data_IF_575468064792
#
_entry.id   IF_575468064792
#
_cell.length_a   1.000
_cell.length_b   1.000
_cell.length_c   1.000
_cell.angle_alpha   90.00
_cell.angle_beta   90.00
_cell.angle_gamma   90.00
#
_symmetry.space_group_name_H-M   'P 1'
#
loop_
_entity.id
_entity.type
_entity.pdbx_description
1 polymer ?
#
# COMPACT_ATOMS: atom_id res chain seq x y z
N UNK A 1 -19.96 6.93 -4.80
CA UNK A 1 -19.14 5.75 -5.09
C UNK A 1 -18.01 5.38 -4.99
N UNK A 2 -17.42 4.43 -4.55
CA UNK A 2 -16.14 4.26 -4.21
C UNK A 2 -15.29 4.88 -5.18
N UNK A 3 -13.84 5.56 -5.14
CA UNK A 3 -13.20 5.90 -6.13
C UNK A 3 -11.92 4.85 -5.85
N UNK A 4 -11.40 4.14 -6.71
CA UNK A 4 -10.25 3.58 -6.17
C UNK A 4 -9.15 4.06 -6.83
N UNK A 5 -8.31 4.52 -6.40
CA UNK A 5 -6.80 5.46 -6.61
C UNK A 5 -5.50 4.38 -6.47
N UNK A 6 -5.31 3.92 -7.63
CA UNK A 6 -4.30 2.83 -7.42
C UNK A 6 -3.16 2.97 -8.24
N UNK A 7 -1.98 3.55 -8.19
CA UNK A 7 -0.72 3.37 -8.64
C UNK A 7 0.60 2.12 -8.14
N UNK A 8 0.85 1.70 -9.37
CA UNK A 8 1.83 0.33 -9.48
C UNK A 8 2.89 0.90 -10.21
N UNK A 9 4.20 0.81 -9.27
CA UNK A 9 5.48 1.56 -10.09
C UNK A 9 6.23 -0.04 -9.70
N UNK A 10 7.33 -0.18 -11.31
CA UNK A 10 7.42 -1.13 -11.58
C UNK A 10 9.27 -1.04 -11.97
N UNK A 11 9.91 -1.78 -11.93
CA UNK A 11 11.89 -1.62 -12.36
C UNK A 11 12.00 -3.63 -12.18
N UNK A 12 13.27 -3.69 -12.81
CA UNK A 12 13.82 -5.00 -12.80
C UNK A 12 13.91 -5.65 -11.82
N UNK A 13 14.29 -5.25 -10.67
CA UNK A 13 14.48 -5.12 -9.47
C UNK A 13 12.91 -6.07 -8.71
N UNK A 14 12.23 -5.26 -8.62
CA UNK A 14 10.62 -5.42 -7.90
C UNK A 14 9.72 -4.52 -8.59
N UNK A 15 8.93 -3.97 -7.30
CA UNK A 15 7.46 -3.15 -7.51
C UNK A 15 6.88 -2.92 -6.03
N UNK A 16 6.12 -1.51 -6.29
CA UNK A 16 5.53 -0.56 -5.48
C UNK A 16 4.02 -0.68 -6.01
N UNK A 17 3.36 -0.96 -5.18
CA UNK A 17 2.07 -0.76 -5.36
C UNK A 17 1.21 -0.44 -4.26
N UNK A 18 0.30 0.81 -4.61
CA UNK A 18 -0.41 1.34 -3.60
C UNK A 18 -1.64 1.80 -4.03
N UNK A 19 -2.87 1.57 -2.98
CA UNK A 19 -4.13 1.30 -3.41
C UNK A 19 -4.85 2.45 -2.40
N UNK A 20 -5.41 3.46 -2.53
CA UNK A 20 -5.85 4.45 -1.55
C UNK A 20 -7.74 4.60 -2.03
N UNK A 21 -8.74 4.33 -1.27
CA UNK A 21 -9.99 4.37 -1.01
C UNK A 21 -10.64 5.32 0.08
N UNK A 22 -11.08 6.70 -0.15
CA UNK A 22 -11.50 7.57 0.88
C UNK A 22 -12.43 6.77 1.94
N UNK A 23 -13.72 5.53 0.85
CA UNK A 23 -14.32 5.54 1.68
C UNK A 23 -15.02 4.00 1.44
N UNK A 24 -14.75 2.54 2.33
CA UNK A 24 -14.70 1.30 2.02
C UNK A 24 -15.92 1.11 2.23
N UNK A 25 -16.61 0.78 0.59
CA UNK A 25 -17.75 0.69 0.65
C UNK A 25 -18.16 -1.40 1.07
N UNK A 26 -19.20 -1.69 0.30
CA UNK A 26 -19.28 -2.89 0.81
C UNK A 26 -18.62 -4.52 -0.25
N UNK A 27 -17.79 -3.97 -0.80
CA UNK A 27 -17.39 -4.74 -1.66
C UNK A 27 -15.90 -5.04 -0.85
N UNK A 28 -15.51 -3.68 -0.21
CA UNK A 28 -14.01 -4.19 0.45
C UNK A 28 -14.14 -4.73 2.05
N UNK A 29 -15.08 -4.52 2.15
CA UNK A 29 -15.54 -4.80 3.80
C UNK A 29 -15.55 -6.44 3.84
N UNK A 30 -16.07 -6.75 2.31
CA UNK A 30 -16.49 -8.55 2.32
C UNK A 30 -14.95 -9.13 1.69
N UNK A 31 -14.36 -8.38 1.19
CA UNK A 31 -13.14 -9.14 0.41
C UNK A 31 -12.01 -8.94 1.44
N UNK A 32 -11.83 -7.93 2.59
CA UNK A 32 -10.32 -7.58 3.33
C UNK A 32 -11.15 -7.20 4.69
N UNK A 33 -12.04 -7.24 5.18
CA UNK A 33 -12.94 -7.31 6.26
C UNK A 33 -12.57 -6.11 7.12
N UNK A 34 -12.11 -4.61 6.33
CA UNK A 34 -11.94 -3.60 6.68
C UNK A 34 -13.27 -2.55 7.04
N UNK A 35 -13.48 -1.96 8.18
CA UNK A 35 -14.60 -1.43 8.65
C UNK A 35 -15.17 -0.25 7.50
N UNK A 36 -16.60 -0.73 7.57
CA UNK A 36 -17.43 0.49 6.13
C UNK A 36 -17.61 1.66 6.51
N UNK A 37 -17.46 2.11 5.31
CA UNK A 37 -17.42 4.04 5.32
C UNK A 37 -16.18 4.47 5.96
N UNK A 38 -15.11 3.93 6.19
CA UNK A 38 -13.29 4.32 6.71
C UNK A 38 -12.51 4.14 5.18
N UNK A 39 -11.63 5.45 5.41
CA UNK A 39 -10.75 5.11 4.35
C UNK A 39 -9.98 3.58 4.32
N UNK A 40 -9.56 3.19 3.58
CA UNK A 40 -9.03 2.20 2.99
C UNK A 40 -7.32 2.22 2.57
N UNK A 41 -6.43 1.59 2.93
CA UNK A 41 -5.27 1.69 2.09
C UNK A 41 -4.73 0.21 2.08
N UNK A 42 -4.34 -0.37 0.71
CA UNK A 42 -3.34 -1.15 0.69
C UNK A 42 -1.95 -1.03 0.18
N UNK A 43 -0.91 -1.39 0.85
CA UNK A 43 0.62 -1.14 0.41
C UNK A 43 1.13 -2.43 0.35
N UNK A 44 1.82 -2.70 -0.81
CA UNK A 44 2.71 -3.74 -1.72
C UNK A 44 4.38 -3.48 -1.60
N UNK A 45 4.76 -3.78 -1.39
CA UNK A 45 6.72 -3.93 -1.97
C UNK A 45 7.15 -5.14 -1.83
N UNK A 46 7.74 -5.49 -3.11
CA UNK A 46 9.20 -6.31 -3.58
C UNK A 46 10.01 -5.70 -3.99
N UNK A 47 11.14 -6.22 -3.24
CA UNK A 47 11.39 -7.64 -2.46
C UNK A 47 10.77 -7.12 -1.58
N UNK A 48 10.58 -8.27 -0.70
CA UNK A 48 10.19 -8.02 0.95
C UNK A 48 11.07 -7.32 1.75
N UNK A 49 11.99 -6.92 2.15
CA UNK A 49 12.44 -5.93 2.41
C UNK A 49 11.96 -4.21 2.29
N UNK A 50 11.57 -4.33 0.72
CA UNK A 50 11.01 -2.59 0.69
C UNK A 50 9.51 -2.62 1.08
N UNK A 51 8.89 -3.90 1.11
CA UNK A 51 8.00 -4.27 1.78
C UNK A 51 7.55 -3.74 3.40
N UNK A 52 8.54 -4.37 4.22
CA UNK A 52 8.65 -3.70 5.09
C UNK A 52 9.17 -2.34 5.81
N UNK A 53 9.85 -2.04 5.03
CA UNK A 53 10.01 -0.76 5.46
C UNK A 53 8.77 0.23 5.32
N UNK A 54 8.03 -0.09 4.09
CA UNK A 54 6.85 0.83 3.24
C UNK A 54 5.92 0.25 5.07
N UNK A 55 5.45 -0.35 5.26
CA UNK A 55 4.67 -0.91 6.42
C UNK A 55 4.90 -0.56 7.13
N UNK A 56 6.15 -0.21 7.59
CA UNK A 56 6.86 0.57 9.09
C UNK A 56 6.01 2.07 8.74
N UNK A 57 6.84 2.56 7.93
CA UNK A 57 6.63 3.78 7.55
C UNK A 57 5.37 4.42 7.82
N UNK A 58 4.48 3.48 7.26
CA UNK A 58 2.68 3.42 7.12
C UNK A 58 2.21 4.23 8.14
N UNK A 59 2.55 3.09 9.52
CA UNK A 59 2.12 3.29 10.99
C UNK A 59 2.86 4.23 11.61
N UNK A 60 3.79 4.16 11.33
CA UNK A 60 4.78 5.41 11.88
C UNK A 60 4.32 6.81 11.56
N UNK A 61 3.74 6.88 10.32
CA UNK A 61 3.37 8.17 9.82
C UNK A 61 2.13 8.86 10.30
N UNK A 62 0.90 8.33 10.60
CA UNK A 62 -0.22 8.66 10.89
C UNK A 62 -1.20 7.58 11.80
N UNK A 63 -1.53 8.14 11.91
CA UNK A 63 -2.70 6.96 12.81
C UNK A 63 -4.11 6.00 12.23
N UNK A 64 -3.27 5.30 11.73
CA UNK A 64 -4.27 4.01 11.25
C UNK A 64 -4.32 2.95 11.97
N UNK A 65 -5.45 2.03 11.59
CA UNK A 65 -5.18 0.60 12.23
C UNK A 65 -5.09 -0.20 11.10
N UNK A 66 -4.32 -1.49 11.46
CA UNK A 66 -4.13 -2.30 10.69
C UNK A 66 -5.44 -2.77 10.62
N UNK A 67 -5.22 -3.58 9.17
CA UNK A 67 -6.53 -4.63 9.37
C UNK A 67 -6.18 -5.96 8.76
N UNK A 68 -4.62 -6.10 8.25
CA UNK A 68 -4.18 -7.21 7.64
C UNK A 68 -2.32 -6.94 7.11
N UNK A 69 -1.29 -8.04 7.66
CA UNK A 69 -0.53 -7.66 7.43
C UNK A 69 0.34 -9.28 6.62
N UNK A 70 0.68 -9.18 5.63
CA UNK A 70 1.20 -10.25 5.09
C UNK A 70 2.86 -10.43 4.57
N UNK A 71 3.05 -11.20 4.37
CA UNK A 71 4.86 -11.30 4.35
C UNK A 71 5.00 -12.54 4.16
N UNK A 72 6.64 -12.79 3.63
CA UNK A 72 6.58 -14.32 2.60
C UNK A 72 6.74 -15.03 3.99
N UNK A 73 7.03 -15.05 5.60
CA UNK A 73 6.84 -16.06 6.29
C UNK A 73 5.71 -16.51 7.11
N UNK A 74 4.51 -15.49 6.17
CA UNK A 74 3.26 -16.34 6.07
C UNK A 74 2.34 -16.71 4.99
N UNK A 75 3.50 -16.59 3.76
CA UNK A 75 2.89 -16.93 2.53
C UNK A 75 3.68 -17.03 1.58
N UNK A 76 3.77 -19.06 1.09
CA UNK A 76 4.91 -19.58 0.45
C UNK A 76 4.88 -19.04 -0.81
N UNK A 77 3.98 -18.41 -1.21
CA UNK A 77 4.18 -17.77 -2.95
C UNK A 77 4.58 -16.63 -3.58
N UNK A 78 5.39 -16.05 -2.44
CA UNK A 78 5.03 -14.63 -2.83
C UNK A 78 6.54 -13.79 -2.43
N UNK A 79 7.41 -12.75 -2.75
CA UNK A 79 8.26 -11.86 -2.65
C UNK A 79 7.90 -10.70 -2.11
N UNK A 80 6.73 -11.04 -1.54
CA UNK A 80 6.21 -9.36 -1.19
C UNK A 80 5.56 -9.25 -0.10
N UNK A 81 5.46 -7.93 0.24
CA UNK A 81 4.78 -7.66 1.78
C UNK A 81 3.37 -6.70 1.86
N UNK A 82 2.82 -7.13 2.29
CA UNK A 82 1.66 -6.42 1.82
C UNK A 82 0.93 -5.89 3.07
N UNK A 83 0.36 -4.66 3.43
CA UNK A 83 -0.33 -4.08 4.31
C UNK A 83 -1.56 -3.45 4.14
N UNK A 84 -2.78 -3.87 4.48
CA UNK A 84 -4.02 -3.38 4.92
C UNK A 84 -4.18 -2.35 6.28
N UNK A 85 -4.71 -1.24 5.68
CA UNK A 85 -5.20 -0.48 6.72
C UNK A 85 -6.27 0.61 6.70
N UNK A 86 -6.62 0.91 7.91
CA UNK A 86 -8.03 1.46 7.60
C UNK A 86 -7.70 3.21 8.68
N UNK A 87 -8.99 3.74 8.51
CA UNK A 87 -8.95 4.83 9.76
C UNK A 87 -9.59 6.05 8.57
N UNK A 88 -9.35 7.07 9.15
CA UNK A 88 -9.51 8.17 8.87
C UNK A 88 -8.95 8.68 7.76
N UNK A 89 -9.75 9.24 6.46
CA UNK A 89 -9.31 9.26 5.31
C UNK A 89 -7.80 10.23 4.91
N UNK A 90 -7.96 11.43 5.63
CA UNK A 90 -6.92 11.87 5.93
C UNK A 90 -5.56 11.53 6.29
N UNK A 91 -5.46 10.55 7.42
CA UNK A 91 -4.62 9.89 7.89
C UNK A 91 -4.01 8.34 7.03
N UNK A 92 -5.28 7.67 6.66
CA UNK A 92 -4.94 6.99 5.66
C UNK A 92 -3.67 7.28 4.48
N UNK A 93 -4.66 8.33 3.79
CA UNK A 93 -3.75 9.23 2.79
C UNK A 93 -2.38 9.14 2.98
N UNK A 94 -2.01 9.79 4.02
CA UNK A 94 -0.63 10.30 4.42
C UNK A 94 -0.08 9.17 4.70
N UNK A 95 -0.28 7.89 5.16
CA UNK A 95 0.12 6.69 5.52
C UNK A 95 0.77 6.08 4.30
N UNK A 96 -0.16 5.80 3.22
CA UNK A 96 -0.13 5.42 1.91
C UNK A 96 1.12 6.47 1.00
N UNK A 97 0.95 7.60 1.08
CA UNK A 97 1.51 8.36 0.36
C UNK A 97 2.79 8.17 1.12
N UNK A 98 3.04 8.54 2.25
CA UNK A 98 5.01 7.79 2.79
C UNK A 98 5.36 6.88 2.75
N UNK A 99 4.46 6.08 2.60
CA UNK A 99 4.66 4.63 2.27
C UNK A 99 4.96 4.48 0.99
N UNK A 100 4.59 4.75 0.06
CA UNK A 100 4.96 5.08 -1.20
C UNK A 100 6.13 5.68 -1.57
N UNK A 101 6.42 6.73 -1.04
CA UNK A 101 7.53 7.75 -1.51
C UNK A 101 8.66 6.77 -1.15
N UNK A 102 8.77 5.92 0.31
CA UNK A 102 10.14 5.68 0.53
C UNK A 102 10.12 4.14 -0.31
N UNK A 103 9.18 3.31 -0.60
CA UNK A 103 9.09 2.35 -1.11
C UNK A 103 9.76 3.07 -2.66
N UNK A 104 9.64 3.79 -3.32
CA UNK A 104 9.85 4.06 -4.33
C UNK A 104 11.69 4.48 -4.59
N UNK A 105 11.97 5.24 -3.25
CA UNK A 105 13.27 5.72 -2.88
C UNK A 105 13.79 4.29 -2.96
N UNK A 106 13.58 3.47 -2.05
CA UNK A 106 14.38 2.44 -1.91
C UNK A 106 15.04 1.31 -3.30
N UNK A 107 13.91 1.09 -4.08
CA UNK A 107 13.36 0.28 -5.69
C UNK A 107 14.20 1.28 -6.42
N UNK A 108 14.43 2.54 -6.33
CA UNK A 108 15.11 2.96 -7.41
C UNK A 108 16.57 3.09 -6.96
N UNK A 109 17.02 2.82 -5.59
CA UNK A 109 18.71 2.07 -5.56
C UNK A 109 18.70 0.81 -6.38
N UNK A 110 17.91 -0.06 -6.47
CA UNK A 110 17.83 -1.09 -7.08
C UNK A 110 18.15 -1.54 -8.15
N UNK A 111 17.68 -0.23 -9.14
CA UNK A 111 17.19 -0.62 -10.24
C UNK A 111 17.68 0.71 -11.12
N UNK A 112 16.59 1.03 -12.23
CA UNK A 112 16.05 2.27 -13.09
C UNK A 112 15.47 2.68 -11.68
N UNK A 113 14.68 3.87 -12.40
CA UNK A 113 13.68 4.89 -11.40
C UNK A 113 12.25 3.94 -12.10
N UNK A 114 11.67 3.75 -11.01
CA UNK A 114 10.40 3.05 -10.97
C UNK A 114 9.01 3.73 -12.22
N UNK A 115 8.51 3.13 -12.78
CA UNK A 115 7.30 3.80 -13.82
C UNK A 115 6.03 3.63 -13.02
N UNK A 116 5.24 4.43 -12.96
CA UNK A 116 3.51 4.14 -13.05
C UNK A 116 2.85 3.69 -13.99
N UNK A 117 2.53 2.06 -13.98
CA UNK A 117 2.12 1.38 -14.43
C UNK A 117 0.15 1.36 -14.19
N UNK A 118 0.40 2.05 -13.13
CA UNK A 118 -1.40 2.54 -12.93
C UNK A 118 -1.49 3.81 -13.45
N UNK A 119 -3.28 4.01 -13.40
CA UNK A 119 -4.01 4.78 -14.08
C UNK A 119 -4.61 6.19 -13.49
N UNK A 120 -4.41 6.07 -12.16
CA UNK A 120 -4.53 7.16 -10.74
C UNK A 120 -3.61 7.96 -10.30
N UNK A 121 -3.54 8.96 -9.89
CA UNK A 121 -2.86 9.78 -8.64
C UNK A 121 -3.48 9.27 -7.53
N UNK A 122 -2.90 9.31 -6.95
CA UNK A 122 -3.32 9.25 -4.92
C UNK A 122 -3.30 10.89 -4.74
N UNK A 123 -2.38 11.43 -5.31
CA UNK A 123 -2.14 12.83 -4.56
C UNK A 123 -1.37 13.55 -5.91
#
# INVERSE_FOLDING_TARGET
GDVYKRQVYMNDAGHVEVQYTARAGEALVTAFGTPEGKAFGLLVGAPAAIGVVMADTAVKSANVDVVDYQSPSSSDMSNEVVLLISGDSGAVKQAVKAARDVGLALLETMGERPKNKGNAYII
#
